data_IF_812161794300
#
_entry.id   IF_812161794300
#
_cell.length_a   1.000
_cell.length_b   1.000
_cell.length_c   1.000
_cell.angle_alpha   90.00
_cell.angle_beta   90.00
_cell.angle_gamma   90.00
#
_symmetry.space_group_name_H-M   'P 1'
#
loop_
_entity.id
_entity.type
_entity.pdbx_description
1 polymer ?
#
# COMPACT_ATOMS: atom_id res chain seq x y z
N UNK A 1 -11.93 10.19 -26.27
CA UNK A 1 -11.67 9.26 -25.10
C UNK A 1 -11.92 9.91 -23.60
N UNK A 2 -12.47 8.89 -22.73
CA UNK A 2 -12.86 9.51 -21.33
C UNK A 2 -12.36 8.49 -20.23
N UNK A 3 -11.28 9.27 -18.84
CA UNK A 3 -10.93 8.45 -18.34
C UNK A 3 -11.10 9.37 -16.87
N UNK A 4 -10.98 8.26 -15.96
CA UNK A 4 -11.48 8.76 -14.71
C UNK A 4 -10.38 8.37 -13.73
N UNK A 5 -10.15 10.07 -13.50
CA UNK A 5 -8.75 10.18 -12.46
C UNK A 5 -9.26 9.89 -11.07
N UNK A 6 -8.19 9.37 -10.23
CA UNK A 6 -9.03 9.19 -8.63
C UNK A 6 -7.45 9.75 -8.00
N UNK A 7 -7.99 10.61 -7.37
CA UNK A 7 -7.13 11.55 -5.96
C UNK A 7 -7.51 10.82 -4.61
N UNK A 8 -5.97 10.69 -4.52
CA UNK A 8 -5.80 10.27 -2.80
C UNK A 8 -4.94 11.18 -1.82
N UNK A 9 -4.85 11.30 -0.66
CA UNK A 9 -4.15 11.57 0.41
C UNK A 9 -4.19 13.07 -0.12
N UNK A 10 -3.35 14.02 0.34
CA UNK A 10 -2.95 15.63 0.12
C UNK A 10 -3.56 15.86 -1.06
N UNK A 11 -3.67 15.00 -2.85
CA UNK A 11 -4.18 15.47 -3.68
C UNK A 11 -5.85 15.83 -3.62
N UNK A 12 -6.24 14.44 -3.07
CA UNK A 12 -7.93 14.60 -2.87
C UNK A 12 -8.28 15.59 -1.88
N UNK A 13 -7.45 16.09 -0.63
CA UNK A 13 -7.38 17.48 0.36
C UNK A 13 -7.46 18.74 -0.62
N UNK A 14 -6.64 18.64 -1.66
CA UNK A 14 -6.39 19.78 -2.34
C UNK A 14 -7.04 19.87 -3.35
N UNK A 15 -7.76 19.17 -3.94
CA UNK A 15 -8.68 18.89 -5.05
C UNK A 15 -10.05 18.98 -4.49
N UNK A 16 -10.46 18.86 -3.27
CA UNK A 16 -11.80 18.74 -2.91
C UNK A 16 -12.80 17.58 -3.45
N UNK A 17 -11.88 16.64 -4.25
CA UNK A 17 -12.70 15.84 -5.16
C UNK A 17 -12.11 14.02 -5.01
N UNK A 18 -12.67 12.98 -4.81
CA UNK A 18 -11.88 11.74 -5.19
C UNK A 18 -11.47 11.46 -5.81
N UNK A 19 -12.31 12.01 -7.28
CA UNK A 19 -12.26 11.50 -8.83
C UNK A 19 -12.73 12.85 -9.45
N UNK A 20 -12.23 12.99 -10.98
CA UNK A 20 -12.15 13.67 -11.81
C UNK A 20 -12.44 12.85 -13.17
N UNK A 21 -13.63 12.92 -13.69
CA UNK A 21 -13.43 12.58 -15.29
C UNK A 21 -12.68 13.65 -16.31
N UNK A 22 -11.35 13.03 -17.44
CA UNK A 22 -11.43 14.09 -18.05
C UNK A 22 -11.62 13.57 -19.43
N UNK A 23 -11.42 14.28 -20.18
CA UNK A 23 -11.99 14.24 -21.65
C UNK A 23 -10.44 14.63 -22.56
N UNK A 24 -9.73 13.18 -23.23
CA UNK A 24 -9.03 13.60 -23.90
C UNK A 24 -8.36 13.13 -25.30
N UNK A 25 -7.85 13.41 -26.22
CA UNK A 25 -7.73 13.23 -27.77
C UNK A 25 -7.85 11.47 -27.78
N UNK A 26 -8.15 10.95 -28.79
CA UNK A 26 -8.13 9.60 -28.97
C UNK A 26 -6.31 9.44 -29.25
N UNK A 27 -6.18 7.87 -28.42
CA UNK A 27 -3.96 7.78 -28.30
C UNK A 27 -3.08 8.69 -27.17
N UNK A 28 -4.21 9.36 -26.76
CA UNK A 28 -3.36 9.88 -25.35
C UNK A 28 -2.85 9.02 -24.88
N UNK A 29 -1.34 9.07 -23.53
CA UNK A 29 -0.64 8.81 -23.40
C UNK A 29 -1.00 9.02 -21.36
N UNK A 30 -0.33 8.47 -20.54
CA UNK A 30 -0.65 9.08 -19.24
C UNK A 30 0.28 10.39 -19.39
N UNK A 31 1.07 10.55 -19.63
CA UNK A 31 2.09 11.44 -19.29
C UNK A 31 1.37 12.89 -20.25
N UNK A 32 0.79 12.56 -21.25
CA UNK A 32 -0.49 13.68 -21.71
C UNK A 32 -1.69 14.09 -21.10
N UNK A 33 -2.28 12.99 -20.13
CA UNK A 33 -3.22 13.57 -18.66
C UNK A 33 -2.52 14.06 -18.04
N UNK A 34 -1.04 13.76 -17.52
CA UNK A 34 -0.41 14.38 -16.39
C UNK A 34 -0.14 15.68 -16.96
N UNK A 35 0.10 15.74 -18.13
CA UNK A 35 0.54 17.46 -18.55
C UNK A 35 -0.73 18.56 -18.43
N UNK A 36 -1.81 17.98 -18.92
CA UNK A 36 -2.82 18.31 -18.55
C UNK A 36 -3.33 18.73 -17.50
N UNK A 37 -3.50 17.84 -16.23
CA UNK A 37 -3.69 17.99 -14.93
C UNK A 37 -2.48 19.14 -14.61
N UNK A 38 -1.68 18.95 -14.46
CA UNK A 38 -0.40 20.25 -14.39
C UNK A 38 -1.09 21.47 -14.55
N UNK A 39 -1.55 21.58 -15.51
CA UNK A 39 -1.95 23.08 -16.22
C UNK A 39 -3.36 23.51 -15.51
N UNK A 40 -4.08 22.64 -15.28
CA UNK A 40 -5.45 22.66 -14.48
C UNK A 40 -5.54 22.86 -13.21
N UNK A 41 -4.93 22.14 -12.64
CA UNK A 41 -4.25 21.97 -10.81
C UNK A 41 -2.84 22.15 -10.09
N UNK A 42 -2.79 23.24 -9.96
CA UNK A 42 -1.69 24.02 -9.45
C UNK A 42 -0.88 23.02 -8.03
N UNK A 43 -1.96 22.39 -7.43
CA UNK A 43 -1.60 21.08 -6.41
C UNK A 43 -1.13 19.70 -6.78
N UNK A 44 -1.94 19.20 -7.95
CA UNK A 44 -1.26 18.40 -8.82
C UNK A 44 0.26 18.90 -9.39
N UNK A 45 0.32 19.92 -10.14
CA UNK A 45 2.12 20.56 -10.37
C UNK A 45 2.91 20.36 -9.35
N UNK A 46 2.64 21.04 -8.07
CA UNK A 46 3.62 21.03 -7.51
C UNK A 46 3.93 19.73 -6.36
N UNK A 47 3.14 18.35 -6.70
CA UNK A 47 3.34 17.27 -6.46
C UNK A 47 3.87 16.13 -7.75
N UNK A 48 3.33 16.77 -8.97
CA UNK A 48 3.68 15.31 -9.52
C UNK A 48 5.17 15.31 -10.01
N UNK A 49 6.49 15.47 -9.73
CA UNK A 49 7.51 15.50 -9.85
C UNK A 49 7.98 13.71 -8.63
N UNK A 50 6.93 13.73 -7.93
CA UNK A 50 6.91 12.74 -6.77
C UNK A 50 5.39 11.97 -6.92
N UNK A 51 5.39 12.26 -7.71
CA UNK A 51 3.76 10.82 -7.82
C UNK A 51 3.56 10.30 -8.32
N UNK A 52 3.81 8.91 -8.36
CA UNK A 52 3.44 7.53 -9.07
C UNK A 52 2.19 7.55 -9.60
N UNK A 53 2.14 6.72 -10.86
CA UNK A 53 0.65 7.10 -11.61
C UNK A 53 0.98 5.00 -11.72
N UNK A 54 -0.78 4.99 -11.84
CA UNK A 54 -1.54 3.63 -11.92
C UNK A 54 -2.51 3.64 -12.98
N UNK A 55 -2.69 2.90 -13.48
CA UNK A 55 -3.68 2.85 -15.05
C UNK A 55 -4.50 1.42 -14.39
N UNK A 56 -6.04 1.03 -14.19
CA UNK A 56 -6.60 0.23 -13.76
C UNK A 56 -5.83 -0.68 -12.81
N UNK A 57 -5.32 0.09 -11.72
CA UNK A 57 -4.38 -0.42 -10.50
C UNK A 57 -3.63 -0.97 -10.35
N UNK A 58 -3.00 -0.81 -11.91
CA UNK A 58 -1.55 -1.38 -11.99
C UNK A 58 -0.38 -0.07 -12.45
N UNK A 59 1.05 0.06 -11.81
CA UNK A 59 1.74 1.12 -11.93
C UNK A 59 2.26 0.88 -13.28
N UNK A 60 2.21 2.41 -14.15
CA UNK A 60 1.91 2.84 -15.35
C UNK A 60 3.09 4.13 -15.38
N UNK A 61 4.05 3.91 -16.78
CA UNK A 61 5.09 5.16 -16.74
C UNK A 61 3.77 5.87 -17.74
N UNK A 62 4.57 6.93 -17.94
CA UNK A 62 4.65 8.24 -18.76
C UNK A 62 3.72 7.83 -20.38
N UNK A 63 5.06 6.63 -20.70
CA UNK A 63 4.30 6.80 -21.89
C UNK A 63 3.01 5.44 -22.34
N UNK A 64 2.76 4.98 -21.27
CA UNK A 64 1.89 4.32 -20.70
C UNK A 64 0.57 4.69 -21.96
N UNK A 65 0.26 3.55 -22.94
CA UNK A 65 -1.33 4.55 -23.50
C UNK A 65 -2.60 3.99 -22.91
N UNK A 66 -3.38 5.05 -22.84
CA UNK A 66 -4.83 5.42 -22.35
C UNK A 66 -5.87 5.26 -22.91
N UNK A 67 -6.98 3.91 -22.85
CA UNK A 67 -7.72 3.68 -23.36
C UNK A 67 -9.62 4.79 -23.48
N UNK A 68 -10.25 4.56 -23.45
CA UNK A 68 -11.92 4.57 -23.18
C UNK A 68 -12.33 4.08 -21.60
N UNK A 69 -12.43 4.96 -20.78
CA UNK A 69 -13.27 4.41 -19.52
C UNK A 69 -12.11 3.92 -18.65
N UNK A 70 -10.71 4.31 -18.99
CA UNK A 70 -9.79 3.85 -18.07
C UNK A 70 -9.43 4.54 -16.80
N UNK A 71 -9.12 3.77 -15.89
CA UNK A 71 -9.30 4.47 -14.45
C UNK A 71 -7.81 4.86 -14.11
N UNK A 72 -7.39 6.11 -13.89
CA UNK A 72 -5.55 6.48 -13.37
C UNK A 72 -5.90 6.89 -12.01
N UNK A 73 -4.98 6.54 -11.48
CA UNK A 73 -4.60 6.96 -10.33
C UNK A 73 -2.98 7.28 -10.00
N UNK A 74 -3.19 8.56 -9.55
CA UNK A 74 -1.72 9.40 -9.02
C UNK A 74 -1.78 9.13 -7.59
N UNK A 75 -0.51 8.79 -7.42
CA UNK A 75 -0.27 7.97 -6.10
C UNK A 75 0.99 8.78 -5.76
N UNK A 76 0.34 9.53 -4.30
CA UNK A 76 1.22 10.59 -3.41
C UNK A 76 2.28 9.32 -3.08
N UNK A 77 3.79 10.02 -2.37
CA UNK A 77 4.55 9.07 -1.45
C UNK A 77 3.93 8.20 -0.62
N UNK A 78 3.97 7.26 -0.33
CA UNK A 78 3.84 6.38 0.97
C UNK A 78 3.98 6.61 2.14
N UNK A 79 3.72 6.56 3.19
CA UNK A 79 4.05 6.60 4.75
C UNK A 79 5.41 5.70 4.99
N UNK A 80 6.31 6.08 4.53
CA UNK A 80 7.72 4.82 4.27
C UNK A 80 8.77 5.15 3.69
N UNK A 81 8.78 5.71 2.24
CA UNK A 81 9.07 5.76 0.82
C UNK A 81 10.41 6.40 1.04
N UNK A 82 11.70 6.07 1.23
CA UNK A 82 12.54 6.58 0.74
C UNK A 82 12.81 6.34 -0.96
N UNK A 83 13.16 7.21 -1.60
CA UNK A 83 13.37 7.26 -3.23
C UNK A 83 13.28 6.65 -4.06
N UNK A 84 13.37 6.66 -5.75
CA UNK A 84 13.03 5.47 -6.26
C UNK A 84 13.59 4.07 -5.92
N UNK A 85 13.06 3.55 -5.93
CA UNK A 85 13.60 2.10 -6.20
C UNK A 85 14.88 1.92 -7.05
N UNK A 86 16.25 1.48 -6.11
CA UNK A 86 17.35 0.99 -6.43
C UNK A 86 17.24 -0.01 -7.77
N UNK A 87 17.00 0.81 -9.13
CA UNK A 87 16.63 -0.20 -10.23
C UNK A 87 18.47 -1.51 -10.63
N UNK A 88 18.82 -0.78 -10.39
CA UNK A 88 19.86 -1.58 -10.03
C UNK A 88 20.17 -3.16 -10.20
N UNK A 89 18.83 -3.48 -9.34
CA UNK A 89 18.37 -5.25 -9.20
C UNK A 89 17.72 -5.63 -10.50
N UNK A 90 17.78 -6.07 -11.32
CA UNK A 90 16.71 -6.72 -12.17
C UNK A 90 16.14 -7.55 -11.61
N UNK A 91 14.66 -7.37 -11.84
CA UNK A 91 13.72 -8.39 -11.23
C UNK A 91 13.77 -9.75 -11.16
N UNK A 92 14.91 -10.79 -10.69
CA UNK A 92 14.28 -12.08 -10.74
C UNK A 92 13.26 -13.24 -11.52
N UNK A 93 13.51 -13.19 -12.64
CA UNK A 93 12.10 -14.20 -13.22
C UNK A 93 12.36 -15.46 -12.31
N UNK A 94 11.68 -15.78 -11.04
CA UNK A 94 11.31 -16.71 -10.39
C UNK A 94 9.97 -17.24 -11.45
N UNK A 95 9.95 -18.48 -12.10
CA UNK A 95 8.61 -18.71 -12.85
C UNK A 95 7.89 -19.37 -11.89
N UNK A 96 6.68 -19.10 -12.34
CA UNK A 96 5.68 -18.96 -11.55
C UNK A 96 5.08 -20.76 -11.28
N UNK A 97 5.51 -20.86 -10.19
CA UNK A 97 5.24 -22.47 -9.60
C UNK A 97 3.44 -22.61 -9.75
N UNK A 98 3.05 -23.25 -10.70
CA UNK A 98 1.47 -23.19 -10.65
C UNK A 98 1.23 -24.37 -9.12
N UNK A 99 0.88 -23.63 -8.04
CA UNK A 99 0.41 -24.69 -7.26
C UNK A 99 -1.21 -24.42 -7.56
N UNK A 100 -1.90 -25.87 -7.58
CA UNK A 100 -3.06 -25.79 -7.64
C UNK A 100 -3.79 -25.04 -6.49
N UNK A 101 -4.79 -25.06 -6.36
CA UNK A 101 -5.92 -24.08 -4.92
C UNK A 101 -6.77 -25.96 -4.83
N UNK A 102 -6.25 -25.95 -3.64
CA UNK A 102 -7.31 -27.19 -3.02
C UNK A 102 -8.73 -26.26 -2.45
N UNK A 103 -9.72 -27.09 -3.26
CA UNK A 103 -11.14 -26.18 -2.91
C UNK A 103 -11.42 -26.47 -1.38
N UNK A 104 -11.87 -24.93 -1.01
CA UNK A 104 -11.94 -24.43 0.12
C UNK A 104 -11.67 -22.62 -0.12
N UNK A 105 -13.01 -21.83 0.20
CA UNK A 105 -12.65 -20.29 0.20
C UNK A 105 -11.59 -20.26 1.52
N UNK A 106 -10.89 -20.06 1.11
CA UNK A 106 -9.32 -19.61 1.97
C UNK A 106 -9.31 -18.03 2.48
N UNK A 107 -9.79 -17.68 3.58
CA UNK A 107 -9.60 -16.05 3.80
C UNK A 107 -7.94 -16.11 3.07
N UNK A 108 -8.63 -14.73 2.31
CA UNK A 108 -7.40 -13.97 2.08
C UNK A 108 -6.26 -13.70 2.63
N UNK A 109 -4.89 -13.70 2.31
CA UNK A 109 -3.65 -13.61 3.45
C UNK A 109 -3.63 -12.45 3.84
N UNK A 110 -3.67 -11.54 2.90
CA UNK A 110 -3.69 -10.06 2.93
C UNK A 110 -5.45 -9.31 3.03
N UNK A 111 -5.36 -8.54 4.03
CA UNK A 111 -6.60 -8.13 3.70
C UNK A 111 -6.54 -6.16 4.26
N UNK A 112 -7.57 -5.44 3.75
CA UNK A 112 -7.62 -3.93 4.34
C UNK A 112 -8.98 -4.29 5.11
N UNK A 113 -8.91 -3.70 6.58
CA UNK A 113 -10.37 -3.70 7.35
C UNK A 113 -10.40 -1.92 7.44
N UNK A 114 -11.79 -1.39 8.16
CA UNK A 114 -12.52 -0.94 8.25
C UNK A 114 -12.82 -0.79 10.11
N UNK A 115 -12.94 -2.04 10.25
CA UNK A 115 -12.85 -2.70 11.56
C UNK A 115 -12.25 -2.74 12.54
N UNK A 116 -11.58 -3.00 13.50
CA UNK A 116 -10.80 -3.48 14.46
C UNK A 116 -10.49 -5.20 14.14
N UNK A 117 -9.28 -4.70 13.98
CA UNK A 117 -7.94 -5.65 13.67
C UNK A 117 -8.32 -6.85 14.80
N UNK A 118 -8.07 -8.31 14.22
CA UNK A 118 -7.63 -9.20 15.37
C UNK A 118 -6.35 -10.21 15.00
N UNK A 119 -5.14 -10.17 16.49
CA UNK A 119 -4.19 -10.65 15.89
C UNK A 119 -4.46 -12.06 16.10
N UNK A 120 -5.19 -12.39 16.41
CA UNK A 120 -5.45 -14.44 16.24
C UNK A 120 -5.75 -15.09 15.00
N UNK A 121 -6.81 -13.71 14.28
CA UNK A 121 -7.12 -14.17 13.09
C UNK A 121 -5.77 -14.05 11.91
N UNK A 122 -5.09 -13.13 12.27
CA UNK A 122 -4.15 -13.12 11.00
C UNK A 122 -3.10 -14.01 11.90
N UNK A 123 -2.56 -14.17 12.68
CA UNK A 123 -2.09 -15.27 13.13
C UNK A 123 -2.72 -16.85 12.39
N UNK A 124 -3.27 -17.41 12.16
CA UNK A 124 -4.53 -18.35 12.10
C UNK A 124 -4.14 -18.51 10.87
N UNK A 125 -4.04 -17.65 9.96
CA UNK A 125 -3.68 -17.66 8.46
C UNK A 125 -2.06 -17.85 8.10
N UNK A 126 -1.31 -18.26 8.60
CA UNK A 126 0.08 -18.81 8.64
C UNK A 126 0.45 -19.85 9.47
N UNK A 127 -0.39 -20.12 10.46
CA UNK A 127 -0.39 -21.72 11.09
C UNK A 127 -0.18 -22.90 10.18
N UNK A 128 0.60 -23.80 10.81
CA UNK A 128 0.84 -25.12 9.47
C UNK A 128 1.78 -25.72 10.46
N UNK A 129 1.43 -27.16 10.45
CA UNK A 129 2.70 -28.29 10.97
C UNK A 129 4.20 -28.16 10.79
N UNK A 130 4.53 -27.07 9.71
CA UNK A 130 6.00 -26.93 9.60
C UNK A 130 6.31 -26.04 10.23
N UNK A 131 5.58 -25.17 10.86
CA UNK A 131 5.91 -23.96 11.48
C UNK A 131 6.63 -23.93 12.68
N UNK A 132 7.71 -23.99 12.96
CA UNK A 132 8.88 -24.12 13.86
C UNK A 132 8.75 -22.65 14.92
N UNK A 133 8.44 -21.53 14.32
CA UNK A 133 8.01 -20.24 14.74
C UNK A 133 6.90 -19.50 14.21
N UNK A 134 6.48 -18.36 14.88
CA UNK A 134 5.70 -17.39 14.32
C UNK A 134 5.69 -16.27 14.71
N UNK A 135 6.13 -14.68 14.54
CA UNK A 135 6.27 -13.74 14.62
C UNK A 135 5.22 -12.90 14.38
N UNK A 136 4.62 -12.27 15.40
CA UNK A 136 3.86 -11.05 14.72
C UNK A 136 4.12 -9.72 15.20
N UNK A 137 4.45 -8.86 14.38
CA UNK A 137 4.23 -7.71 14.24
C UNK A 137 2.89 -6.98 14.36
N UNK A 138 2.86 -6.08 15.79
CA UNK A 138 1.29 -5.39 15.67
C UNK A 138 1.99 -3.29 16.12
N UNK A 139 1.38 -3.04 14.63
CA UNK A 139 1.27 -1.76 14.69
C UNK A 139 0.25 -0.44 15.36
N UNK A 140 0.84 0.17 16.20
CA UNK A 140 -0.56 0.95 17.00
C UNK A 140 -0.68 2.43 16.79
N UNK A 141 -1.77 2.60 16.93
CA UNK A 141 -1.67 4.45 17.13
C UNK A 141 -1.23 5.20 18.38
N UNK A 142 0.10 5.83 18.30
CA UNK A 142 0.33 6.61 19.25
C UNK A 142 0.11 7.93 19.50
N UNK A 143 -0.45 8.30 20.83
CA UNK A 143 -0.47 9.24 21.43
C UNK A 143 0.44 10.91 21.12
N UNK A 144 1.54 10.55 20.42
CA UNK A 144 2.62 11.50 20.27
C UNK A 144 3.41 10.87 19.12
N UNK A 145 3.78 12.08 18.61
CA UNK A 145 4.64 11.95 16.94
C UNK A 145 5.29 13.57 16.42
N UNK A 146 6.70 13.08 16.75
CA UNK A 146 7.49 14.14 16.12
C UNK A 146 7.29 15.73 17.10
N UNK A 147 6.93 15.15 18.32
CA UNK A 147 6.20 16.73 19.06
C UNK A 147 5.23 17.02 19.37
N UNK A 148 4.29 16.77 18.46
CA UNK A 148 2.72 16.94 18.44
C UNK A 148 2.18 15.80 19.46
N UNK A 149 1.21 16.29 20.10
CA UNK A 149 0.02 15.55 20.21
C UNK A 149 -1.23 14.67 19.39
N UNK A 150 -1.17 13.60 19.55
CA UNK A 150 -1.99 13.03 18.37
C UNK A 150 -3.56 12.89 18.71
N UNK A 151 -4.24 13.24 18.27
CA UNK A 151 -5.94 12.93 18.60
C UNK A 151 -6.17 11.69 18.10
N UNK A 152 -5.84 11.22 16.88
CA UNK A 152 -6.35 10.02 15.60
C UNK A 152 -5.12 10.08 14.71
N UNK A 153 -5.27 8.70 14.27
CA UNK A 153 -4.98 9.00 12.80
C UNK A 153 -5.95 8.45 12.03
N UNK A 154 -5.90 8.95 10.46
CA UNK A 154 -6.55 8.59 9.33
C UNK A 154 -5.97 8.03 8.38
N UNK A 155 -6.40 6.77 7.93
CA UNK A 155 -5.92 6.14 7.11
C UNK A 155 -6.24 6.22 5.96
N UNK A 156 -5.80 6.08 4.67
CA UNK A 156 -6.72 5.73 3.51
C UNK A 156 -5.97 4.96 2.56
N UNK A 157 -6.44 4.35 1.70
CA UNK A 157 -5.77 3.49 0.42
C UNK A 157 -6.37 3.21 -0.18
N UNK A 158 -5.69 2.93 -1.42
CA UNK A 158 -6.35 2.35 -2.77
C UNK A 158 -6.37 0.91 -2.68
N UNK A 159 -7.77 0.30 -2.25
CA UNK A 159 -7.79 -0.76 -1.67
C UNK A 159 -7.49 -2.04 -2.37
N UNK A 160 -7.73 -2.15 -3.80
CA UNK A 160 -7.52 -3.47 -4.20
C UNK A 160 -6.15 -3.31 -4.62
N UNK A 161 -5.32 -2.43 -4.99
CA UNK A 161 -3.95 -2.42 -5.20
C UNK A 161 -3.02 -2.66 -4.38
N UNK A 162 -4.09 -1.87 -3.19
CA UNK A 162 -2.58 -2.27 -1.40
C UNK A 162 -2.99 -4.42 -1.53
N UNK A 163 -4.05 -4.21 -1.23
CA UNK A 163 -4.08 -5.80 -1.51
C UNK A 163 -3.28 -6.63 -1.97
N UNK A 164 -3.48 -5.99 -3.57
CA UNK A 164 -2.46 -7.40 -4.24
C UNK A 164 -1.13 -7.14 -3.98
N UNK A 165 -0.44 -5.77 -3.58
CA UNK A 165 0.68 -5.42 -3.07
C UNK A 165 1.56 -5.82 -1.81
N UNK A 166 0.19 -6.15 -1.13
CA UNK A 166 0.80 -6.80 0.32
C UNK A 166 0.80 -8.39 -0.11
N UNK A 167 -0.53 -9.11 -1.03
CA UNK A 167 0.38 -10.38 -1.37
C UNK A 167 1.86 -10.32 -2.18
N UNK A 168 1.65 -9.31 -3.15
CA UNK A 168 3.00 -9.68 -3.51
C UNK A 168 3.90 -9.62 -2.40
N UNK A 169 4.33 -9.05 -1.72
CA UNK A 169 5.08 -8.67 -0.76
C UNK A 169 5.30 -9.86 -0.06
N UNK A 170 4.08 -10.99 0.43
CA UNK A 170 4.12 -12.43 0.81
C UNK A 170 4.53 -13.37 0.17
N UNK A 171 4.34 -13.24 -1.23
CA UNK A 171 5.04 -14.27 -2.26
C UNK A 171 6.83 -13.98 -1.90
N UNK A 172 6.97 -12.97 -2.16
CA UNK A 172 8.68 -12.38 -2.26
C UNK A 172 9.42 -13.08 -1.39
N UNK A 173 8.25 -12.87 0.38
CA UNK A 173 8.83 -13.16 1.36
C UNK A 173 9.10 -14.82 1.35
N UNK A 174 8.14 -15.08 1.00
CA UNK A 174 8.28 -16.79 0.83
C UNK A 174 9.05 -17.40 -0.26
N UNK A 175 9.44 -16.68 -1.32
CA UNK A 175 10.75 -17.14 -2.41
C UNK A 175 12.19 -16.59 -1.59
N UNK A 176 11.50 -16.01 -0.74
CA UNK A 176 13.46 -15.33 -0.14
C UNK A 176 13.97 -16.30 0.74
N UNK A 177 12.58 -17.04 1.91
CA UNK A 177 12.69 -17.60 2.96
C UNK A 177 12.15 -18.97 2.78
N UNK A 178 12.28 -20.07 2.08
CA UNK A 178 11.40 -21.20 1.87
C UNK A 178 11.05 -21.78 3.49
N UNK A 179 9.57 -21.72 2.87
CA UNK A 179 9.01 -22.29 4.10
C UNK A 179 8.03 -21.41 4.59
N UNK A 180 8.66 -20.05 4.56
CA UNK A 180 8.19 -19.37 5.29
C UNK A 180 6.51 -18.81 4.33
N UNK A 181 5.25 -18.34 5.71
CA UNK A 181 4.10 -17.49 5.21
C UNK A 181 4.16 -16.75 6.10
N UNK A 182 3.66 -15.71 5.13
CA UNK A 182 3.53 -13.99 5.76
C UNK A 182 1.51 -13.50 5.69
N UNK A 183 1.32 -13.17 6.30
CA UNK A 183 0.03 -12.84 6.48
C UNK A 183 -0.08 -11.59 7.00
N UNK A 184 -1.15 -10.43 6.63
CA UNK A 184 -0.83 -8.69 6.82
C UNK A 184 -2.58 -8.52 6.79
N UNK A 185 -2.84 -7.46 7.76
CA UNK A 185 -4.23 -7.06 7.98
C UNK A 185 -3.85 -5.07 8.38
N UNK A 186 -3.87 -4.78 7.20
CA UNK A 186 -4.23 -3.05 7.64
C UNK A 186 -5.65 -2.52 7.79
N UNK A 187 -5.61 -1.71 8.71
CA UNK A 187 -6.80 -0.83 9.04
C UNK A 187 -6.88 0.67 8.21
N UNK A 188 -8.00 0.76 7.72
CA UNK A 188 -8.07 2.21 6.56
C UNK A 188 -9.36 3.04 7.91
N UNK A 189 -9.93 4.26 7.17
CA UNK A 189 -10.71 5.30 8.31
C UNK A 189 -9.82 5.50 9.25
N UNK A 190 -10.37 6.08 10.25
CA UNK A 190 -10.32 6.25 11.64
C UNK A 190 -10.04 5.62 12.96
N UNK A 191 -8.89 6.00 13.01
CA UNK A 191 -8.24 5.08 14.62
C UNK A 191 -7.66 6.27 15.64
N UNK A 192 -8.42 6.10 16.80
CA UNK A 192 -8.46 6.45 18.20
C UNK A 192 -6.67 5.91 18.32
N UNK A 193 -6.14 6.72 19.61
CA UNK A 193 -5.07 6.26 20.55
C UNK A 193 -5.06 4.71 20.99
N UNK A 194 -3.96 3.71 20.56
CA UNK A 194 -4.14 2.62 21.10
C UNK A 194 -4.21 1.55 20.10
N UNK A 195 -5.42 1.69 18.94
CA UNK A 195 -5.71 0.72 18.25
C UNK A 195 -4.53 0.28 17.55
N UNK A 196 -5.47 -0.87 16.89
CA UNK A 196 -4.23 -1.37 15.88
C UNK A 196 -4.17 -1.07 14.67
N UNK A 197 -3.26 -0.62 13.94
CA UNK A 197 -3.20 0.17 12.49
C UNK A 197 -2.92 -0.75 11.65
N UNK A 198 -2.13 -2.18 11.69
CA UNK A 198 -1.17 -3.05 11.33
C UNK A 198 -0.82 -4.19 11.89
N UNK A 199 -1.33 -5.32 11.33
CA UNK A 199 -0.97 -6.88 12.09
C UNK A 199 -0.51 -7.53 10.94
N UNK A 200 0.70 -8.11 10.92
CA UNK A 200 2.29 -8.61 9.96
C UNK A 200 1.97 -10.24 11.12
N UNK A 201 1.98 -11.44 10.38
CA UNK A 201 1.84 -12.65 11.13
C UNK A 201 3.34 -13.20 10.20
N UNK A 202 4.35 -13.89 10.70
CA UNK A 202 5.34 -14.42 9.48
C UNK A 202 5.42 -16.10 10.41
N UNK A 203 5.40 -16.56 9.72
CA UNK A 203 5.58 -18.22 10.28
C UNK A 203 6.64 -18.88 9.78
N UNK A 204 7.57 -19.62 10.09
CA UNK A 204 8.57 -20.23 9.31
C UNK A 204 8.94 -21.59 10.08
N UNK A 205 9.68 -22.74 9.54
CA UNK A 205 10.49 -23.70 9.82
C UNK A 205 11.25 -23.47 11.33
N UNK A 206 12.23 -22.33 11.02
CA UNK A 206 12.86 -21.76 12.22
C UNK A 206 12.70 -20.32 12.52
N UNK A 207 12.96 -19.78 13.47
CA UNK A 207 12.90 -18.25 14.32
C UNK A 207 13.33 -17.12 13.20
N UNK A 208 14.73 -17.88 12.92
CA UNK A 208 15.68 -16.84 12.17
C UNK A 208 14.57 -16.56 10.76
N UNK A 209 13.91 -16.91 10.06
CA UNK A 209 13.36 -17.17 9.21
C UNK A 209 12.06 -15.93 9.35
N UNK A 210 11.23 -16.59 10.39
CA UNK A 210 10.00 -15.97 10.72
C UNK A 210 10.31 -14.64 10.86
N UNK A 211 11.50 -14.52 12.17
CA UNK A 211 12.16 -12.78 12.11
C UNK A 211 12.40 -12.00 10.97
N UNK A 212 12.89 -12.59 10.44
CA UNK A 212 13.20 -12.06 9.15
C UNK A 212 12.37 -11.54 7.84
N UNK A 213 11.21 -12.00 7.61
CA UNK A 213 10.09 -12.63 7.06
C UNK A 213 9.03 -11.04 7.05
N UNK A 214 9.22 -11.31 8.93
CA UNK A 214 8.13 -10.17 9.44
C UNK A 214 8.86 -8.84 9.10
N UNK A 215 10.20 -8.73 9.41
CA UNK A 215 11.04 -7.73 9.25
C UNK A 215 10.47 -7.10 7.95
N UNK A 216 10.89 -7.49 6.80
CA UNK A 216 10.45 -7.06 5.82
C UNK A 216 9.66 -6.96 5.25
N UNK A 217 8.25 -7.87 5.44
CA UNK A 217 6.79 -7.70 5.76
C UNK A 217 6.44 -5.86 5.51
N UNK A 218 6.95 -5.58 6.66
CA UNK A 218 6.41 -4.22 7.55
C UNK A 218 7.45 -3.35 6.69
N UNK A 219 9.21 -3.69 6.33
CA UNK A 219 9.69 -2.20 5.75
C UNK A 219 8.75 -2.44 4.68
N UNK A 220 8.96 -3.66 3.59
CA UNK A 220 8.42 -3.11 2.38
C UNK A 220 6.70 -2.88 2.46
N UNK A 221 6.25 -2.97 2.88
CA UNK A 221 4.84 -2.31 2.97
C UNK A 221 4.80 -1.15 3.08
N UNK A 222 5.25 -0.26 4.47
CA UNK A 222 5.78 1.16 4.52
C UNK A 222 6.21 1.82 3.50
N UNK A 223 6.92 1.28 2.02
CA UNK A 223 7.74 1.67 0.86
C UNK A 223 6.76 1.02 0.09
N UNK A 224 5.91 0.50 -0.12
CA UNK A 224 5.21 0.10 -1.61
C UNK A 224 4.09 -0.08 -1.40
N UNK A 225 2.98 -0.46 -0.93
CA UNK A 225 1.54 -0.61 0.02
C UNK A 225 1.13 1.09 -0.50
N UNK A 226 0.00 1.22 -1.41
CA UNK A 226 -0.47 2.36 -1.22
C UNK A 226 -1.72 2.87 -0.13
N UNK A 227 -1.29 3.19 0.94
CA UNK A 227 -1.93 3.76 1.98
C UNK A 227 -1.45 4.53 2.45
N UNK A 228 -1.94 5.70 2.77
CA UNK A 228 -1.45 6.73 3.49
C UNK A 228 -1.96 6.90 4.87
N UNK A 229 -1.14 8.03 5.70
CA UNK A 229 -2.05 8.23 6.85
C UNK A 229 -1.53 9.76 7.33
N UNK A 230 -2.73 10.08 7.70
CA UNK A 230 -3.18 11.78 7.86
C UNK A 230 -2.96 11.53 9.52
N UNK A 231 -1.97 12.28 10.13
CA UNK A 231 -2.02 12.23 11.99
C UNK A 231 -3.14 13.52 11.88
N UNK A 232 -3.73 13.71 12.88
CA UNK A 232 -5.19 14.38 13.16
C UNK A 232 -4.22 15.09 14.80
N UNK A 233 -3.52 16.28 15.05
CA UNK A 233 -3.02 16.50 16.37
C UNK A 233 -3.66 17.61 16.83
N UNK A 234 -3.64 17.92 17.93
CA UNK A 234 -3.86 19.70 18.71
C UNK A 234 -4.57 20.48 18.09
N UNK A 235 -3.24 21.16 17.01
CA UNK A 235 -2.52 21.90 16.57
C UNK A 235 -2.77 21.89 15.40
N UNK A 236 -3.40 20.87 14.45
CA UNK A 236 -3.52 20.90 13.19
C UNK A 236 -3.49 19.26 12.54
N UNK A 237 -3.68 19.23 11.34
CA UNK A 237 -3.78 17.91 10.95
C UNK A 237 -2.57 18.25 9.39
N UNK A 238 -2.06 16.84 9.55
CA UNK A 238 -1.14 16.71 8.92
C UNK A 238 -0.75 15.08 7.97
N UNK A 239 -0.69 15.18 6.41
CA UNK A 239 0.06 14.43 5.99
C UNK A 239 1.03 13.68 6.30
N UNK A 240 1.69 12.73 6.52
CA UNK A 240 2.65 11.83 6.92
C UNK A 240 3.40 11.03 5.72
N UNK A 241 4.55 11.92 5.90
CA UNK A 241 5.81 11.58 4.68
C UNK A 241 6.26 11.08 5.60
N UNK A 242 6.94 9.79 6.07
CA UNK A 242 7.95 9.08 6.92
C UNK A 242 9.22 8.89 5.19
N UNK A 243 9.94 10.39 6.25
CA UNK A 243 11.19 10.61 6.39
C UNK A 243 12.26 10.15 7.37
N UNK A 244 12.50 8.58 6.98
CA UNK A 244 12.88 8.30 8.41
C UNK A 244 14.79 9.27 8.30
#
# INVERSE_FOLDING_TARGET
MQVTVKWFGPLREATGTKELGVKLPDGARLGDLAALLAREHEAFASLAPRLRAAVNQEVAEADAPLADGDEVAFLPPVAGGQGPPDTSQPPSLVPRSEAKPSGGAEEPRCTLSELPLDVGQVVARVVGPDAGGIVTFVGTVRGASRGHTIRHLEYEAYPHMAEREMEKIADEAAAQWPGARVAMAHRTGHLAIGELAVVIAAAAPHRAEAFAAARFAIDTLKQRVPIWKKEVAADGETWVEEHA
#
